data_IF_822435646425
#
_entry.id   IF_822435646425
#
_cell.length_a   1.000
_cell.length_b   1.000
_cell.length_c   1.000
_cell.angle_alpha   90.00
_cell.angle_beta   90.00
_cell.angle_gamma   90.00
#
_symmetry.space_group_name_H-M   'P 1'
#
loop_
_entity.id
_entity.type
_entity.pdbx_description
1 polymer ?
#
# COMPACT_ATOMS: atom_id res chain seq x y z
N UNK A 1 -7.40 5.90 0.72
CA UNK A 1 -5.93 6.05 0.81
C UNK A 1 -5.30 5.84 2.06
N UNK A 2 -4.22 4.42 2.43
CA UNK A 2 -4.05 3.99 3.75
C UNK A 2 -2.80 4.12 4.21
N UNK A 3 -2.20 5.16 4.95
CA UNK A 3 -1.07 5.94 5.23
C UNK A 3 -0.89 4.66 6.37
N UNK A 4 0.58 4.73 6.76
CA UNK A 4 1.23 3.82 7.77
C UNK A 4 2.70 4.86 8.32
N UNK A 5 2.40 4.96 9.08
CA UNK A 5 3.57 5.68 10.22
C UNK A 5 4.87 5.19 10.62
N UNK A 6 5.72 5.65 9.79
CA UNK A 6 6.98 5.71 10.48
C UNK A 6 7.53 6.36 11.44
N UNK A 7 7.50 7.14 11.03
CA UNK A 7 7.97 8.21 12.44
C UNK A 7 7.27 9.59 11.92
N UNK A 8 6.74 9.87 13.20
CA UNK A 8 5.74 11.12 13.13
C UNK A 8 7.06 12.29 12.26
N UNK A 9 6.99 13.17 11.50
CA UNK A 9 6.13 13.31 10.70
C UNK A 9 5.88 12.85 9.12
N UNK A 10 6.60 11.45 9.09
CA UNK A 10 7.00 10.76 8.20
C UNK A 10 6.29 9.09 8.04
N UNK A 11 5.37 9.01 6.98
CA UNK A 11 4.65 7.88 6.54
C UNK A 11 4.48 7.48 5.39
N UNK A 12 4.07 6.41 4.96
CA UNK A 12 4.44 5.29 3.76
C UNK A 12 2.75 4.65 3.04
N UNK A 13 2.63 4.70 1.93
CA UNK A 13 1.52 4.37 1.32
C UNK A 13 1.86 3.79 -0.03
N UNK A 14 0.82 2.43 -0.20
CA UNK A 14 0.79 2.53 -1.68
C UNK A 14 -0.33 3.06 -2.39
N UNK A 15 -0.01 4.26 -3.37
CA UNK A 15 -0.78 5.02 -3.80
C UNK A 15 -1.94 4.47 -5.11
N UNK A 16 -1.17 3.93 -6.14
CA UNK A 16 -1.45 3.31 -7.27
C UNK A 16 -0.87 2.06 -7.33
N UNK A 17 -2.15 1.31 -7.92
CA UNK A 17 -1.06 0.02 -8.23
C UNK A 17 -2.01 -0.48 -10.00
N UNK A 18 -1.45 -0.76 -10.78
CA UNK A 18 -1.93 -1.60 -12.20
C UNK A 18 -1.94 -3.20 -12.03
N UNK A 19 -2.66 -3.84 -12.67
CA UNK A 19 -2.71 -5.21 -12.90
C UNK A 19 -2.38 -5.54 -14.64
N UNK A 20 -1.38 -6.38 -14.62
CA UNK A 20 -0.76 -6.42 -16.08
C UNK A 20 -1.49 -7.84 -16.61
N UNK A 21 -1.56 -7.76 -17.65
CA UNK A 21 -2.29 -8.92 -18.42
C UNK A 21 -1.17 -10.14 -18.15
N UNK A 22 0.14 -10.30 -17.94
CA UNK A 22 0.81 -11.42 -17.49
C UNK A 22 0.44 -11.76 -16.32
N UNK A 23 -0.29 -11.11 -15.34
CA UNK A 23 -0.60 -11.49 -14.05
C UNK A 23 -0.03 -10.60 -13.12
N UNK A 24 1.13 -10.14 -13.54
CA UNK A 24 1.76 -9.13 -12.75
C UNK A 24 1.46 -7.82 -12.12
N UNK A 25 1.88 -7.55 -10.93
CA UNK A 25 1.43 -6.21 -10.68
C UNK A 25 2.33 -5.67 -9.69
N UNK A 26 2.35 -3.68 -10.60
CA UNK A 26 2.78 -3.09 -10.62
C UNK A 26 2.43 -1.73 -9.58
N UNK A 27 3.10 -1.79 -8.49
CA UNK A 27 2.93 -0.61 -7.52
C UNK A 27 3.74 0.27 -7.51
N UNK A 28 2.66 2.13 -6.76
CA UNK A 28 3.75 2.88 -6.46
C UNK A 28 3.40 3.00 -5.21
N UNK A 29 4.83 2.92 -4.21
CA UNK A 29 5.09 3.08 -2.84
C UNK A 29 5.44 5.01 -2.81
N UNK A 30 5.09 5.24 -1.76
CA UNK A 30 5.82 6.66 -1.64
C UNK A 30 5.86 6.54 0.03
N UNK A 31 6.93 7.31 0.42
CA UNK A 31 7.36 8.12 1.68
C UNK A 31 7.30 9.10 1.77
N UNK A 32 6.71 10.19 2.20
CA UNK A 32 6.41 11.54 3.08
C UNK A 32 6.38 11.94 4.25
N UNK A 33 5.89 13.30 4.02
CA UNK A 33 5.79 14.14 5.12
C UNK A 33 4.25 13.98 5.13
N UNK A 34 3.42 13.82 6.33
CA UNK A 34 2.17 14.46 6.45
C UNK A 34 1.55 14.88 8.13
N UNK A 35 0.77 15.67 8.56
CA UNK A 35 -0.13 15.69 9.53
C UNK A 35 -0.89 14.93 9.81
N UNK A 36 -0.45 14.35 11.34
CA UNK A 36 -1.46 13.98 12.02
C UNK A 36 -2.66 14.51 12.55
N UNK A 37 -3.50 14.46 12.53
CA UNK A 37 -5.28 14.92 12.85
C UNK A 37 -6.14 13.74 13.19
N UNK A 38 -6.07 13.23 14.39
CA UNK A 38 -7.05 12.62 15.27
C UNK A 38 -6.66 11.17 14.25
N UNK A 39 -5.53 10.25 13.68
CA UNK A 39 -5.43 9.08 13.48
C UNK A 39 -5.28 9.14 11.62
N UNK A 40 -5.98 10.39 11.23
CA UNK A 40 -5.93 10.70 9.73
C UNK A 40 -4.87 11.28 9.28
N UNK A 41 -4.11 10.98 8.61
CA UNK A 41 -2.73 11.70 7.97
C UNK A 41 -3.16 12.69 6.92
N UNK A 42 -3.43 14.16 6.83
CA UNK A 42 -3.55 14.98 6.26
C UNK A 42 -2.66 15.89 5.44
N UNK A 43 -2.61 16.64 4.66
CA UNK A 43 -1.40 17.56 3.78
C UNK A 43 0.29 16.59 3.63
N UNK A 44 -0.54 15.39 2.85
CA UNK A 44 0.83 14.82 2.83
C UNK A 44 1.86 14.54 1.28
N UNK A 45 2.49 15.07 1.91
CA UNK A 45 3.63 15.27 0.28
C UNK A 45 4.66 14.48 0.43
N UNK A 46 4.83 13.95 -1.00
CA UNK A 46 5.52 12.46 -0.80
C UNK A 46 7.17 13.10 -1.56
N UNK A 47 8.13 12.63 -0.20
CA UNK A 47 9.73 12.88 -0.73
C UNK A 47 10.14 11.96 -1.54
N UNK A 48 9.86 10.28 -1.27
CA UNK A 48 10.23 9.48 -2.50
C UNK A 48 9.28 8.74 -2.66
N UNK A 49 9.27 8.33 -4.12
CA UNK A 49 8.62 7.62 -4.71
C UNK A 49 9.17 6.12 -5.42
N UNK A 50 8.77 5.11 -5.14
CA UNK A 50 9.17 3.84 -5.62
C UNK A 50 8.30 2.99 -6.23
N UNK A 51 8.85 2.35 -7.50
CA UNK A 51 7.71 1.60 -7.95
C UNK A 51 8.51 -0.25 -7.94
N UNK A 52 7.34 -0.27 -7.19
CA UNK A 52 7.37 -2.42 -6.65
C UNK A 52 6.71 -2.97 -7.98
N UNK A 53 7.88 -3.75 -8.54
CA UNK A 53 6.95 -4.95 -9.48
C UNK A 53 6.89 -5.93 -8.62
N UNK A 54 5.71 -7.13 -8.67
CA UNK A 54 5.62 -8.03 -8.02
C UNK A 54 5.26 -9.45 -9.07
N UNK A 55 5.68 -10.54 -9.21
CA UNK A 55 5.43 -11.21 -10.27
C UNK A 55 4.31 -12.05 -10.24
N UNK A 56 3.53 -12.78 -10.81
CA UNK A 56 2.67 -13.68 -10.82
C UNK A 56 2.74 -14.68 -9.41
N UNK A 57 3.49 -14.95 -9.13
CA UNK A 57 3.34 -15.87 -7.82
C UNK A 57 2.64 -14.64 -6.65
N UNK A 58 3.58 -13.65 -6.67
CA UNK A 58 3.23 -12.70 -5.50
C UNK A 58 1.86 -11.93 -5.55
N UNK A 59 1.71 -11.78 -6.85
CA UNK A 59 0.67 -11.13 -7.10
C UNK A 59 -0.97 -12.00 -6.39
N UNK A 60 -0.28 -13.87 -6.59
CA UNK A 60 -1.55 -14.34 -6.65
C UNK A 60 -1.79 -14.88 -4.88
N UNK A 61 -0.59 -14.42 -4.29
CA UNK A 61 -0.80 -14.27 -2.91
C UNK A 61 -1.31 -13.48 -2.06
N UNK A 62 -1.05 -12.05 -2.69
CA UNK A 62 -2.12 -10.73 -2.80
C UNK A 62 -3.23 -10.86 -2.63
N UNK A 63 -3.72 -11.28 -3.94
CA UNK A 63 -4.96 -11.92 -4.35
C UNK A 63 -6.15 -12.83 -3.00
N UNK A 64 -5.46 -14.04 -3.17
CA UNK A 64 -5.37 -14.95 -2.06
C UNK A 64 -5.95 -14.74 -0.73
N UNK A 65 -4.95 -13.75 -0.10
CA UNK A 65 -5.02 -13.19 1.13
C UNK A 65 -6.27 -13.32 1.87
N UNK A 66 -6.39 -13.88 3.07
CA UNK A 66 -7.74 -13.71 3.08
C UNK A 66 -8.33 -12.08 3.90
N UNK A 67 -9.52 -11.65 4.05
CA UNK A 67 -10.68 -11.00 4.13
C UNK A 67 -9.80 -10.49 5.25
N UNK A 68 -10.28 -9.28 5.90
CA UNK A 68 -10.05 -8.53 7.18
C UNK A 68 -11.32 -8.17 7.60
N UNK A 69 -11.75 -8.25 8.62
CA UNK A 69 -12.68 -7.08 9.06
C UNK A 69 -13.00 -5.87 8.79
N UNK A 70 -12.06 -5.19 8.61
CA UNK A 70 -12.19 -3.29 8.11
C UNK A 70 -11.82 -3.65 6.67
N UNK A 71 -11.76 -5.09 5.90
CA UNK A 71 -12.09 -4.77 4.31
C UNK A 71 -13.48 -4.74 3.68
N UNK A 72 -14.57 -5.00 4.72
CA UNK A 72 -15.76 -5.27 4.53
C UNK A 72 -16.71 -4.03 4.11
N UNK A 73 -17.44 -4.12 2.55
CA UNK A 73 -17.66 -2.32 2.31
C UNK A 73 -16.47 -1.53 1.48
N UNK A 74 -15.13 -1.70 1.07
CA UNK A 74 -14.70 -0.86 0.66
C UNK A 74 -14.51 -1.37 -1.07
N UNK A 75 -14.14 -0.32 -1.70
CA UNK A 75 -13.80 -0.52 -3.05
C UNK A 75 -12.89 -1.39 -3.19
N UNK A 76 -13.02 -2.17 -4.41
CA UNK A 76 -12.32 -3.40 -4.82
C UNK A 76 -10.64 -2.65 -4.96
N UNK A 77 -10.63 -0.78 -5.41
CA UNK A 77 -8.98 -0.46 -5.58
C UNK A 77 -8.87 -0.43 -4.06
N UNK A 78 -9.37 0.40 -3.22
CA UNK A 78 -9.04 0.42 -1.85
C UNK A 78 -8.56 -0.90 -1.56
N UNK A 79 -9.07 -1.88 -1.23
CA UNK A 79 -8.89 -2.90 -0.82
C UNK A 79 -7.52 -3.91 -1.60
N UNK A 80 -7.34 -3.26 -2.31
CA UNK A 80 -6.09 -3.81 -2.94
C UNK A 80 -4.60 -3.00 -2.53
N UNK A 81 -4.98 -1.89 -2.55
CA UNK A 81 -3.80 -0.91 -2.09
C UNK A 81 -3.68 -0.97 -0.86
N UNK A 82 -4.43 -1.64 0.46
CA UNK A 82 -4.28 -2.07 1.31
C UNK A 82 -3.50 -3.85 0.82
N UNK A 83 -3.81 -4.41 0.77
CA UNK A 83 -3.79 -5.92 0.78
C UNK A 83 -1.95 -5.95 -0.14
N UNK A 84 -1.58 -5.04 -0.91
CA UNK A 84 -0.56 -4.77 -1.50
C UNK A 84 0.47 -4.44 -0.95
N UNK A 85 0.11 -3.16 0.10
CA UNK A 85 0.77 -2.27 1.14
C UNK A 85 0.89 -3.51 2.58
N UNK A 86 -0.10 -4.06 2.42
CA UNK A 86 0.21 -5.31 3.86
C UNK A 86 1.12 -6.49 3.40
N UNK A 87 1.33 -6.88 2.26
CA UNK A 87 1.99 -8.23 1.60
C UNK A 87 3.38 -7.35 1.40
N UNK A 88 3.71 -6.14 1.27
CA UNK A 88 5.03 -5.54 0.82
C UNK A 88 5.99 -5.54 2.44
N UNK A 89 4.76 -5.04 3.42
CA UNK A 89 5.41 -4.80 4.61
C UNK A 89 5.73 -6.03 5.07
N UNK A 90 4.43 -6.79 5.47
CA UNK A 90 5.26 -8.55 6.01
C UNK A 90 6.44 -8.74 5.21
N UNK A 91 6.69 -8.74 4.06
CA UNK A 91 7.87 -9.45 3.65
C UNK A 91 9.30 -8.36 3.63
N UNK A 92 9.24 -7.22 4.20
CA UNK A 92 10.13 -6.34 4.24
C UNK A 92 10.33 -5.36 3.33
N UNK A 93 9.15 -5.64 1.33
CA UNK A 93 9.81 -5.04 0.62
C UNK A 93 9.87 -3.38 0.51
N UNK A 94 9.17 -2.81 1.56
CA UNK A 94 9.16 -1.55 1.95
C UNK A 94 9.48 -0.90 3.42
N UNK A 95 9.07 0.05 3.58
CA UNK A 95 9.53 0.66 5.17
C UNK A 95 8.23 0.44 6.03
N UNK A 96 8.32 -0.19 6.84
CA UNK A 96 7.16 0.01 7.76
C UNK A 96 7.26 0.85 9.09
#
# INVERSE_FOLDING_TARGET
MQFNKILSPVYSAVTAFAMNPDGTISATYVIGTGTDNDGQVTDFTPLVTEYKYLDQEQSQQIFMAPMKKEDIGKPFQDLMLGKIYSYLRENNLVQA
#
